data_IF_268973102724
#
_entry.id   IF_268973102724
#
_cell.length_a   1.000
_cell.length_b   1.000
_cell.length_c   1.000
_cell.angle_alpha   90.00
_cell.angle_beta   90.00
_cell.angle_gamma   90.00
#
_symmetry.space_group_name_H-M   'P 1'
#
loop_
_entity.id
_entity.type
_entity.pdbx_description
1 polymer ?
#
# COMPACT_ATOMS: atom_id res chain seq x y z
N UNK A 1 -15.28 10.46 8.05
CA UNK A 1 -15.89 9.68 6.87
C UNK A 1 -15.33 8.18 6.95
N UNK A 2 -16.37 7.34 6.99
CA UNK A 2 -15.52 5.91 6.80
C UNK A 2 -15.35 5.47 5.17
N UNK A 3 -14.06 4.94 5.05
CA UNK A 3 -13.92 4.60 3.54
C UNK A 3 -13.48 3.53 3.72
N UNK A 4 -13.85 2.68 2.39
CA UNK A 4 -13.42 1.21 2.46
C UNK A 4 -12.13 1.02 1.89
N UNK A 5 -11.38 0.21 2.35
CA UNK A 5 -10.36 -0.21 1.51
C UNK A 5 -10.29 -1.22 0.40
N UNK A 6 -9.96 -1.29 -0.84
CA UNK A 6 -10.26 -2.18 -1.62
C UNK A 6 -9.49 -3.65 -1.75
N UNK A 7 -8.22 -3.03 -0.69
CA UNK A 7 -7.64 -4.36 -0.53
C UNK A 7 -7.64 -5.35 0.31
N UNK A 8 -8.13 -4.61 1.75
CA UNK A 8 -8.85 -5.64 2.56
C UNK A 8 -10.15 -5.45 3.01
N UNK A 9 -10.72 -4.84 2.35
CA UNK A 9 -12.27 -4.44 2.69
C UNK A 9 -12.49 -3.83 4.05
N UNK A 10 -11.65 -3.13 5.01
CA UNK A 10 -11.88 -3.34 6.22
C UNK A 10 -12.25 -1.36 5.92
N UNK A 11 -12.85 -1.08 7.04
CA UNK A 11 -13.52 0.50 6.99
C UNK A 11 -12.66 1.02 7.54
N UNK A 12 -11.86 2.18 6.82
CA UNK A 12 -11.00 3.51 7.63
C UNK A 12 -12.28 4.11 8.40
N UNK A 13 -11.80 4.66 9.45
CA UNK A 13 -12.64 5.54 10.42
C UNK A 13 -11.59 6.96 9.90
N UNK A 14 -11.57 7.78 8.88
CA UNK A 14 -10.74 9.14 9.17
C UNK A 14 -10.90 9.64 7.48
N UNK A 15 -10.11 9.79 7.28
CA UNK A 15 -10.10 11.11 5.67
C UNK A 15 -9.52 10.15 4.66
N UNK A 16 -9.12 10.92 3.74
CA UNK A 16 -8.65 10.17 2.28
C UNK A 16 -7.30 9.79 2.11
N UNK A 17 -6.24 10.90 3.53
CA UNK A 17 -5.01 10.56 3.68
C UNK A 17 -4.83 9.32 4.58
N UNK A 18 -6.10 8.72 5.62
CA UNK A 18 -5.47 8.03 6.00
C UNK A 18 -6.11 6.26 5.47
N UNK A 19 -6.62 6.62 4.39
CA UNK A 19 -6.92 5.20 3.50
C UNK A 19 -6.05 5.33 2.70
N UNK A 20 -5.34 6.22 2.32
CA UNK A 20 -3.78 6.14 1.69
C UNK A 20 -2.56 5.28 2.66
N UNK A 21 -2.42 5.90 3.55
CA UNK A 21 -1.57 5.02 4.70
C UNK A 21 -1.53 3.84 5.13
N UNK A 22 -3.23 3.40 5.39
CA UNK A 22 -4.06 2.52 5.26
C UNK A 22 -3.44 1.07 4.46
N UNK A 23 -3.39 1.79 2.71
CA UNK A 23 -3.60 0.92 1.70
C UNK A 23 -2.15 0.88 1.55
N UNK A 24 -1.20 1.82 1.65
CA UNK A 24 0.29 1.79 1.87
C UNK A 24 0.91 0.30 2.53
N UNK A 25 0.43 0.81 3.86
CA UNK A 25 0.74 -0.48 4.90
C UNK A 25 0.31 -1.71 4.15
N UNK A 26 -0.72 -1.94 3.71
CA UNK A 26 -0.95 -3.14 3.63
C UNK A 26 -0.37 -3.73 1.79
N UNK A 27 0.09 -2.72 1.02
CA UNK A 27 1.07 -3.22 0.32
C UNK A 27 2.01 -4.03 0.54
N UNK A 28 3.21 -2.91 1.43
CA UNK A 28 4.15 -3.32 2.02
C UNK A 28 4.21 -4.47 2.07
N UNK A 29 3.26 -4.87 3.44
CA UNK A 29 3.34 -6.09 4.07
C UNK A 29 2.77 -7.59 2.64
N UNK A 30 1.73 -7.05 1.72
CA UNK A 30 1.73 -7.84 0.46
C UNK A 30 3.29 -8.30 -0.07
N UNK A 31 3.57 -7.53 -0.19
CA UNK A 31 5.13 -7.67 -0.62
C UNK A 31 6.11 -7.74 -0.33
N UNK A 32 5.82 -8.08 1.13
CA UNK A 32 6.91 -8.71 2.28
C UNK A 32 6.89 -9.95 2.16
N UNK A 33 5.10 -10.38 2.02
CA UNK A 33 4.61 -12.18 1.99
C UNK A 33 5.27 -12.52 0.71
N UNK A 34 4.95 -11.66 -0.40
CA UNK A 34 5.24 -12.56 -1.56
C UNK A 34 6.43 -12.14 -2.38
N UNK A 35 7.17 -11.13 -1.90
CA UNK A 35 8.01 -10.83 -2.94
C UNK A 35 8.90 -10.22 -1.58
N UNK A 36 10.06 -11.38 -0.91
CA UNK A 36 10.62 -11.00 0.64
C UNK A 36 11.91 -10.65 0.39
N UNK A 37 12.38 -11.04 -0.84
CA UNK A 37 13.93 -10.74 -1.93
C UNK A 37 13.26 -8.69 -2.03
N UNK A 38 12.06 -7.75 -1.97
CA UNK A 38 12.26 -7.17 -2.73
C UNK A 38 12.14 -6.00 -1.12
N UNK A 39 12.27 -6.40 -0.26
CA UNK A 39 11.96 -6.23 1.58
C UNK A 39 14.26 -5.66 1.73
N UNK A 40 14.37 -4.30 1.08
CA UNK A 40 15.95 -3.86 1.69
C UNK A 40 15.68 -3.19 2.77
N UNK A 41 16.68 -3.40 3.54
CA UNK A 41 16.87 -3.02 4.92
C UNK A 41 16.05 -2.38 5.67
N UNK A 42 16.10 -1.59 5.20
CA UNK A 42 15.04 -0.24 5.44
C UNK A 42 13.70 0.14 5.65
N UNK A 43 13.05 -1.37 5.06
CA UNK A 43 11.32 -1.75 4.96
C UNK A 43 11.38 -0.96 3.56
N UNK A 44 11.47 0.06 3.17
CA UNK A 44 11.06 1.11 1.75
C UNK A 44 11.50 0.40 0.76
N UNK A 45 10.76 -0.47 0.20
CA UNK A 45 11.47 -1.16 -1.32
C UNK A 45 10.92 0.00 -2.24
N UNK A 46 12.10 0.22 -3.33
CA UNK A 46 11.89 1.48 -4.16
C UNK A 46 11.09 0.89 -5.22
N UNK A 47 11.54 0.12 -5.53
CA UNK A 47 10.86 -1.08 -6.78
C UNK A 47 9.69 -1.46 -6.68
N UNK A 48 8.48 -1.14 -5.68
CA UNK A 48 7.65 -1.65 -4.51
C UNK A 48 6.87 -0.30 -4.82
N UNK A 49 7.96 1.02 -4.08
CA UNK A 49 6.75 2.74 -4.37
C UNK A 49 6.58 2.45 -5.56
N UNK A 50 7.35 2.25 -6.92
CA UNK A 50 7.18 2.53 -8.17
C UNK A 50 6.46 1.63 -9.08
N UNK A 51 6.01 0.38 -8.53
CA UNK A 51 5.28 -0.25 -8.72
C UNK A 51 3.85 -0.17 -8.39
N UNK A 52 4.07 0.15 -7.44
CA UNK A 52 2.40 0.88 -7.02
C UNK A 52 2.04 2.34 -7.64
N UNK A 53 3.06 3.24 -7.63
CA UNK A 53 2.76 4.33 -9.29
C UNK A 53 2.23 4.57 -10.05
N UNK A 54 2.74 3.33 -10.67
CA UNK A 54 2.75 3.11 -11.78
C UNK A 54 1.13 2.91 -11.97
N UNK A 55 0.85 1.72 -10.87
CA UNK A 55 -1.31 1.30 -11.17
C UNK A 55 -1.76 2.16 -10.36
N UNK A 56 -1.08 3.54 -9.40
CA UNK A 56 -2.12 4.49 -9.68
C UNK A 56 -2.31 5.44 -10.54
N UNK A 57 -1.04 5.64 -11.64
CA UNK A 57 -1.50 6.90 -12.48
C UNK A 57 -2.94 6.36 -13.63
N UNK A 58 -3.71 7.27 -13.82
CA UNK A 58 -4.52 7.11 -14.49
C UNK A 58 -4.06 6.65 -16.03
N UNK A 59 -4.41 6.05 -16.77
CA UNK A 59 -4.08 5.91 -18.06
C UNK A 59 -4.76 6.90 -18.72
#
# INVERSE_FOLDING_TARGET
MKYICSLCQQSVDGDVSDLKIHTEAHIIDIIKNKHPDWVEDDGLCPKCLQYFRDQMKPS
#
